data_IF_323341849659
#
_entry.id   IF_323341849659
#
_cell.length_a   1.000
_cell.length_b   1.000
_cell.length_c   1.000
_cell.angle_alpha   90.00
_cell.angle_beta   90.00
_cell.angle_gamma   90.00
#
_symmetry.space_group_name_H-M   'P 1'
#
loop_
_entity.id
_entity.type
_entity.pdbx_description
1 polymer ?
#
# COMPACT_ATOMS: atom_id res chain seq x y z
N UNK A 1 -8.24 -11.14 2.19
CA UNK A 1 -10.02 -10.28 2.02
C UNK A 1 -10.37 -8.88 2.27
N UNK A 2 -9.65 -8.04 3.34
CA UNK A 2 -10.12 -6.60 3.66
C UNK A 2 -9.50 -5.94 2.17
N UNK A 3 -8.24 -6.25 1.44
CA UNK A 3 -8.05 -5.15 0.69
C UNK A 3 -8.64 -5.55 -0.77
N UNK A 4 -9.37 -6.82 -0.99
CA UNK A 4 -9.91 -7.10 -2.37
C UNK A 4 -11.21 -7.27 -2.08
N UNK A 5 -11.98 -6.92 -0.71
CA UNK A 5 -13.14 -6.80 -0.84
C UNK A 5 -13.11 -5.06 -0.94
N UNK A 6 -12.46 -4.11 -0.73
CA UNK A 6 -11.87 -2.76 -0.95
C UNK A 6 -12.03 -2.43 -2.05
N UNK A 7 -10.88 -3.18 -3.19
CA UNK A 7 -10.89 -2.99 -4.56
C UNK A 7 -12.00 -3.36 -5.54
N UNK A 8 -12.88 -4.59 -4.85
CA UNK A 8 -13.93 -4.78 -5.68
C UNK A 8 -14.83 -3.55 -5.29
N UNK A 9 -15.55 -3.32 -4.19
CA UNK A 9 -16.35 -1.84 -4.01
C UNK A 9 -15.78 -0.65 -4.48
N UNK A 10 -14.79 -0.69 -4.41
CA UNK A 10 -14.10 0.89 -5.31
C UNK A 10 -14.25 0.57 -6.52
N UNK A 11 -14.07 -0.50 -7.30
CA UNK A 11 -14.44 -0.74 -8.81
C UNK A 11 -16.71 -0.79 -9.27
N UNK A 12 -17.02 -0.92 -8.08
CA UNK A 12 -18.62 -1.15 -8.42
C UNK A 12 -18.91 0.61 -7.73
N UNK A 13 -18.40 1.33 -7.59
CA UNK A 13 -18.52 2.60 -6.75
C UNK A 13 -19.49 2.06 -5.66
N UNK A 14 -19.30 1.21 -4.86
CA UNK A 14 -19.81 0.80 -4.14
C UNK A 14 -19.96 1.41 -2.31
N UNK A 15 -18.85 2.68 -2.63
CA UNK A 15 -18.69 3.46 -1.38
C UNK A 15 -19.90 4.54 -1.28
N UNK A 16 -20.00 4.93 -0.33
CA UNK A 16 -21.16 6.09 0.19
C UNK A 16 -20.24 7.44 0.68
N UNK A 17 -19.56 7.96 -1.21
CA UNK A 17 -18.96 9.43 -0.74
C UNK A 17 -19.67 10.08 -1.97
N UNK A 18 -19.26 11.48 -2.29
CA UNK A 18 -19.69 12.67 -2.75
C UNK A 18 -20.96 12.48 -2.99
N UNK A 19 -21.24 12.00 -3.83
CA UNK A 19 -22.60 12.75 -4.68
C UNK A 19 -23.80 11.64 -3.96
N UNK A 20 -23.20 10.84 -3.55
CA UNK A 20 -24.33 9.55 -2.72
C UNK A 20 -24.94 10.76 -1.62
N UNK A 21 -23.88 11.64 -0.57
CA UNK A 21 -24.81 12.39 0.14
C UNK A 21 -25.62 13.13 -0.78
N UNK A 22 -25.64 13.60 -1.73
CA UNK A 22 -26.48 15.14 -2.10
C UNK A 22 -27.85 15.08 -1.75
N UNK A 23 -28.21 14.22 -1.44
CA UNK A 23 -29.66 14.07 -1.61
C UNK A 23 -29.83 13.61 -0.31
N UNK A 24 -29.05 13.59 1.02
CA UNK A 24 -29.71 13.20 2.66
C UNK A 24 -29.66 13.96 3.22
N UNK A 25 -30.49 14.66 3.76
CA UNK A 25 -30.82 15.44 4.52
C UNK A 25 -29.43 15.51 5.45
N UNK A 26 -29.00 16.53 5.60
CA UNK A 26 -28.00 17.19 7.24
C UNK A 26 -26.59 16.22 6.21
N UNK A 27 -26.42 15.77 5.58
CA UNK A 27 -25.10 15.19 5.00
C UNK A 27 -24.83 15.83 3.75
N UNK A 28 -25.24 16.50 3.55
CA UNK A 28 -24.46 17.59 2.30
C UNK A 28 -23.40 18.13 2.19
N UNK A 29 -22.49 18.25 3.35
CA UNK A 29 -21.21 19.05 3.75
C UNK A 29 -20.12 17.34 3.59
N UNK A 30 -20.75 16.33 2.90
CA UNK A 30 -20.20 14.96 2.55
C UNK A 30 -19.95 15.29 1.55
N UNK A 31 -20.64 15.93 0.69
CA UNK A 31 -20.15 16.23 -0.85
C UNK A 31 -19.08 16.05 -1.31
N UNK A 32 -18.34 17.13 -0.45
CA UNK A 32 -16.91 17.61 -0.63
C UNK A 32 -16.08 17.56 -0.30
N UNK A 33 -14.62 17.48 -0.05
CA UNK A 33 -13.27 17.53 0.47
C UNK A 33 -13.49 19.14 1.21
N UNK A 34 -13.33 19.02 2.49
CA UNK A 34 -13.84 19.91 3.44
C UNK A 34 -11.78 20.91 3.01
N UNK A 35 -11.03 19.96 2.81
CA UNK A 35 -9.77 20.62 2.12
C UNK A 35 -9.32 20.79 0.97
N UNK A 36 -9.79 20.27 0.10
CA UNK A 36 -9.96 20.56 -1.62
C UNK A 36 -10.85 21.10 -2.04
N UNK A 37 -12.23 21.50 -1.46
CA UNK A 37 -13.38 21.55 -2.06
C UNK A 37 -13.43 21.27 -3.19
N UNK A 38 -12.79 19.86 -3.62
CA UNK A 38 -13.19 19.09 -5.19
C UNK A 38 -14.46 17.87 -4.32
N UNK A 39 -15.44 17.64 -5.25
CA UNK A 39 -16.15 16.66 -5.01
C UNK A 39 -15.38 15.33 -4.59
N UNK A 40 -15.52 14.63 -3.22
CA UNK A 40 -16.04 13.76 -3.48
C UNK A 40 -15.64 12.43 -4.14
N UNK A 41 -14.61 11.45 -4.68
CA UNK A 41 -14.68 10.73 -5.24
C UNK A 41 -14.10 9.68 -4.89
N UNK A 42 -13.77 8.38 -4.98
CA UNK A 42 -12.70 7.61 -4.81
C UNK A 42 -11.38 7.98 -5.55
N UNK A 43 -11.77 8.35 -7.16
CA UNK A 43 -10.47 8.75 -7.81
C UNK A 43 -9.68 10.03 -7.15
N UNK A 44 -10.66 11.13 -6.38
CA UNK A 44 -10.27 12.16 -5.67
C UNK A 44 -9.29 11.43 -4.39
N UNK A 45 -9.93 10.56 -3.56
CA UNK A 45 -9.60 10.36 -2.21
C UNK A 45 -8.29 9.58 -2.17
N UNK A 46 -8.02 8.78 -3.48
CA UNK A 46 -7.11 7.74 -3.67
C UNK A 46 -5.50 8.49 -4.39
N UNK A 47 -5.75 9.23 -5.90
CA UNK A 47 -5.37 9.85 -6.13
C UNK A 47 -4.62 11.75 -6.34
N UNK A 48 -5.37 12.48 -5.71
CA UNK A 48 -5.93 13.82 -5.39
C UNK A 48 -5.40 14.58 -4.40
N UNK A 49 -6.26 13.89 -3.42
CA UNK A 49 -6.58 14.52 -2.00
C UNK A 49 -5.29 15.04 -1.52
N UNK A 50 -4.92 16.03 -0.59
CA UNK A 50 -3.62 16.86 -0.05
C UNK A 50 -4.11 16.45 1.07
N UNK A 51 -5.50 15.89 1.85
CA UNK A 51 -6.09 16.10 3.38
C UNK A 51 -5.36 14.54 4.11
N UNK A 52 -4.99 13.89 3.77
CA UNK A 52 -4.77 12.21 4.05
C UNK A 52 -3.26 11.64 4.00
N UNK A 53 -2.44 12.25 3.32
CA UNK A 53 -1.00 12.38 3.33
C UNK A 53 -1.09 11.12 1.75
N UNK A 54 -2.13 11.13 1.52
CA UNK A 54 -1.85 10.11 -0.48
C UNK A 54 -1.04 10.77 -0.79
N UNK A 55 -0.14 12.02 -0.74
CA UNK A 55 1.02 12.15 -1.75
C UNK A 55 2.14 11.79 -1.36
N UNK A 56 2.01 11.84 0.07
CA UNK A 56 3.24 11.77 1.18
C UNK A 56 3.31 9.87 0.66
N UNK A 57 2.29 8.99 0.70
CA UNK A 57 2.54 8.03 0.80
C UNK A 57 2.92 7.17 -0.75
N UNK A 58 2.35 8.09 -2.10
CA UNK A 58 2.88 7.67 -3.01
C UNK A 58 4.54 8.30 -3.34
N UNK A 59 4.88 9.05 -2.82
CA UNK A 59 6.25 9.34 -2.69
C UNK A 59 6.90 8.09 -2.26
N UNK A 60 6.70 8.05 -0.90
CA UNK A 60 7.49 6.75 -0.11
C UNK A 60 7.13 5.25 -1.02
N UNK A 61 6.03 5.28 -1.76
CA UNK A 61 6.23 3.81 -2.14
C UNK A 61 6.71 4.12 -3.73
N UNK A 62 7.11 5.15 -4.20
CA UNK A 62 8.24 5.74 -5.46
C UNK A 62 9.41 5.42 -5.24
N UNK A 63 9.99 6.01 -4.21
CA UNK A 63 10.93 5.89 -3.76
C UNK A 63 11.45 4.04 -3.12
N UNK A 64 10.67 3.07 -2.75
CA UNK A 64 10.97 1.68 -2.75
C UNK A 64 10.98 1.25 -3.55
N UNK A 65 10.11 2.26 -4.86
CA UNK A 65 10.27 1.20 -5.97
C UNK A 65 11.27 1.44 -6.99
N UNK A 66 12.18 2.68 -6.05
CA UNK A 66 13.36 2.99 -7.46
C UNK A 66 14.45 1.99 -6.68
N UNK A 67 14.97 1.91 -6.09
CA UNK A 67 15.43 0.36 -5.39
C UNK A 67 15.45 -0.64 -6.93
N UNK A 68 14.64 -0.43 -7.57
CA UNK A 68 14.28 -2.01 -8.49
C UNK A 68 15.10 -1.42 -9.73
N UNK A 69 15.09 -0.28 -9.74
CA UNK A 69 15.69 0.56 -11.43
C UNK A 69 14.84 0.25 -12.18
N UNK A 70 13.49 0.46 -12.08
CA UNK A 70 12.23 0.19 -12.83
C UNK A 70 11.36 1.52 -12.85
N UNK A 71 10.85 1.82 -14.16
CA UNK A 71 10.27 2.99 -14.09
C UNK A 71 8.63 3.17 -13.39
N UNK A 72 8.68 4.36 -12.64
CA UNK A 72 7.85 4.46 -11.51
C UNK A 72 6.60 5.13 -12.49
N UNK A 73 5.43 4.71 -12.04
CA UNK A 73 4.02 5.11 -12.64
C UNK A 73 3.06 5.67 -11.89
N UNK A 74 2.82 7.11 -11.24
CA UNK A 74 1.60 7.74 -10.55
C UNK A 74 0.69 6.20 -10.83
N UNK A 75 -0.02 6.35 -9.41
CA UNK A 75 -1.01 5.79 -9.67
C UNK A 75 -2.14 6.53 -10.08
N UNK A 76 -3.44 6.64 -10.95
CA UNK A 76 -4.37 6.32 -11.42
C UNK A 76 -5.27 5.55 -11.00
N UNK A 77 -6.72 5.74 -10.74
CA UNK A 77 -7.37 5.03 -10.28
C UNK A 77 -7.98 3.99 -11.27
N UNK A 78 -7.72 3.78 -12.29
CA UNK A 78 -7.60 2.88 -13.54
C UNK A 78 -6.53 2.01 -13.21
N UNK A 79 -5.10 2.84 -12.83
CA UNK A 79 -4.04 1.47 -12.55
C UNK A 79 -4.32 0.91 -11.13
N UNK A 80 -4.63 1.99 -10.05
CA UNK A 80 -5.39 1.14 -8.90
C UNK A 80 -5.86 0.02 -9.19
N UNK A 81 -7.28 -0.10 -9.94
CA UNK A 81 -7.73 -0.87 -10.27
C UNK A 81 -7.39 -2.42 -10.74
N UNK A 82 -6.58 -1.66 -12.10
CA UNK A 82 -5.85 -2.66 -12.68
C UNK A 82 -4.40 -3.78 -11.97
N UNK A 83 -4.21 -3.24 -11.04
CA UNK A 83 -2.42 -3.52 -10.70
C UNK A 83 -1.74 -4.46 -10.70
N UNK A 84 -3.10 -5.75 -10.48
CA UNK A 84 -2.75 -7.48 -11.08
C UNK A 84 -2.40 -7.22 -12.07
N UNK A 85 -2.83 -6.54 -13.43
CA UNK A 85 -2.03 -6.64 -14.82
C UNK A 85 -0.51 -6.29 -15.08
N UNK A 86 -0.12 -5.76 -13.84
CA UNK A 86 1.44 -4.91 -14.72
C UNK A 86 2.20 -5.90 -14.43
N UNK A 87 2.76 -6.04 -15.86
CA UNK A 87 3.72 -7.13 -16.79
C UNK A 87 5.00 -6.06 -16.92
N UNK A 88 6.04 -6.17 -16.00
CA UNK A 88 7.00 -5.66 -16.07
C UNK A 88 7.77 -6.68 -16.35
N UNK A 89 8.84 -6.41 -17.71
CA UNK A 89 9.99 -7.47 -18.36
C UNK A 89 11.00 -7.13 -18.46
N UNK A 90 11.97 -7.89 -18.30
CA UNK A 90 13.29 -7.87 -18.62
C UNK A 90 13.76 -7.73 -20.89
N UNK A 91 14.64 -6.73 -20.65
CA UNK A 91 15.16 -6.49 -21.87
C UNK A 91 14.97 -7.62 -22.51
N UNK A 92 15.53 -9.03 -22.39
CA UNK A 92 15.33 -10.29 -23.11
C UNK A 92 13.69 -10.75 -22.77
N UNK A 93 12.89 -9.71 -22.53
CA UNK A 93 11.25 -10.15 -22.61
C UNK A 93 10.88 -11.13 -21.76
N UNK A 94 11.90 -11.37 -20.84
CA UNK A 94 11.45 -12.49 -19.70
C UNK A 94 10.65 -11.44 -18.61
N UNK A 95 9.74 -12.32 -18.09
CA UNK A 95 8.55 -11.33 -16.76
C UNK A 95 9.30 -11.06 -15.83
N UNK A 96 9.30 -10.50 -15.41
CA UNK A 96 10.02 -9.84 -13.56
C UNK A 96 8.85 -10.32 -12.79
N UNK A 97 8.74 -11.48 -12.67
CA UNK A 97 7.61 -12.22 -11.27
C UNK A 97 7.95 -11.16 -10.36
N UNK A 98 9.23 -11.33 -9.62
CA UNK A 98 9.11 -10.46 -8.28
C UNK A 98 8.48 -8.97 -8.21
N UNK A 99 9.17 -7.95 -9.61
CA UNK A 99 8.73 -6.76 -9.50
C UNK A 99 6.95 -6.80 -9.54
N UNK A 100 6.48 -7.90 -10.28
CA UNK A 100 4.93 -7.47 -10.62
C UNK A 100 4.21 -7.76 -9.31
N UNK A 101 4.35 -9.22 -8.74
CA UNK A 101 4.17 -8.77 -7.40
C UNK A 101 4.17 -8.09 -6.47
N UNK A 102 5.68 -7.57 -6.29
CA UNK A 102 6.00 -6.13 -5.52
C UNK A 102 5.06 -5.00 -5.98
N UNK A 103 5.13 -4.32 -6.93
CA UNK A 103 3.96 -3.68 -7.71
C UNK A 103 2.67 -3.85 -7.52
N UNK A 104 1.85 -5.02 -7.42
CA UNK A 104 0.57 -5.03 -7.03
C UNK A 104 0.26 -4.82 -5.71
N UNK A 105 1.70 -5.48 -4.50
CA UNK A 105 1.76 -4.98 -2.90
C UNK A 105 1.70 -3.45 -2.71
N UNK A 106 2.08 -2.84 -3.56
CA UNK A 106 2.64 -1.62 -3.30
C UNK A 106 1.26 -0.62 -3.51
N UNK A 107 0.50 -0.74 -4.19
CA UNK A 107 -0.79 -0.25 -4.95
C UNK A 107 -1.86 -0.78 -4.02
N UNK A 108 -1.69 -1.92 -3.97
CA UNK A 108 -3.06 -2.52 -3.41
C UNK A 108 -2.91 -2.25 -1.63
N UNK A 109 -1.49 -2.39 -0.97
CA UNK A 109 -1.68 -1.94 0.40
C UNK A 109 -1.66 -0.30 0.59
N UNK A 110 -1.60 0.21 -0.15
CA UNK A 110 -0.95 2.01 0.02
C UNK A 110 -2.51 2.64 -0.30
N UNK A 111 -3.25 1.88 -1.21
CA UNK A 111 -4.18 2.63 -1.84
C UNK A 111 -5.31 2.43 -0.50
N UNK A 112 -5.13 0.81 0.41
CA UNK A 112 -6.27 0.73 1.65
C UNK A 112 -5.51 1.63 2.75
N UNK A 113 -4.17 2.09 2.59
CA UNK A 113 -4.08 2.88 3.41
C UNK A 113 -4.24 3.91 3.66
N UNK A 114 -4.25 4.63 2.48
CA UNK A 114 -5.00 5.95 2.32
C UNK A 114 -6.42 5.66 2.40
N UNK A 115 -7.19 4.63 2.21
CA UNK A 115 -8.52 4.61 2.47
C UNK A 115 -9.05 5.05 4.22
N UNK A 116 -8.21 3.55 4.24
CA UNK A 116 -7.89 3.71 5.87
C UNK A 116 -7.97 5.57 7.11
N UNK A 117 -7.17 6.08 6.56
CA UNK A 117 -6.55 7.33 6.77
C UNK A 117 -7.89 8.32 6.72
N UNK A 118 -8.52 8.17 5.38
CA UNK A 118 -9.24 8.90 4.80
C UNK A 118 -10.66 8.57 5.88
N UNK A 119 -10.95 7.32 6.24
CA UNK A 119 -12.13 7.68 6.96
C UNK A 119 -11.76 7.46 8.48
N UNK A 120 -10.59 7.34 9.05
CA UNK A 120 -10.11 7.92 10.73
C UNK A 120 -10.42 9.59 10.51
N UNK A 121 -9.65 10.06 9.60
CA UNK A 121 -10.25 11.86 9.45
C UNK A 121 -11.31 12.48 9.24
N UNK A 122 -12.34 11.59 7.87
CA UNK A 122 -13.54 11.76 7.99
C UNK A 122 -14.67 11.44 8.65
N UNK A 123 -14.43 10.33 9.43
CA UNK A 123 -15.46 10.00 10.55
C UNK A 123 -15.52 10.47 11.68
N UNK A 124 -14.17 9.98 12.24
CA UNK A 124 -13.52 9.98 13.99
C UNK A 124 -13.48 11.55 13.87
N UNK A 125 -13.09 12.15 13.00
CA UNK A 125 -12.60 13.57 13.33
C UNK A 125 -13.64 14.72 12.52
N UNK A 126 -14.36 14.19 11.89
CA UNK A 126 -15.69 14.73 11.13
C UNK A 126 -14.99 15.57 10.18
N UNK A 127 -13.61 15.35 9.77
CA UNK A 127 -12.88 16.13 8.21
C UNK A 127 -12.28 17.24 8.92
N UNK A 128 -11.84 17.73 10.24
CA UNK A 128 -11.49 18.47 10.70
C UNK A 128 -10.24 19.24 10.14
N UNK A 129 -9.51 20.12 9.72
CA UNK A 129 -8.23 20.10 8.54
C UNK A 129 -6.88 20.23 9.84
N UNK A 130 -7.35 20.15 11.25
CA UNK A 130 -6.19 20.60 12.46
C UNK A 130 -5.96 19.06 12.77
N UNK A 131 -6.56 18.10 12.02
CA UNK A 131 -6.76 16.53 12.97
C UNK A 131 -6.18 15.84 11.67
N UNK A 132 -5.89 16.53 10.61
CA UNK A 132 -4.77 15.40 9.61
C UNK A 132 -3.86 15.14 9.93
N UNK A 133 -3.38 13.78 9.61
CA UNK A 133 -2.61 12.84 9.72
C UNK A 133 -1.52 13.34 9.41
N UNK A 134 -0.45 13.61 10.80
CA UNK A 134 0.83 14.08 10.94
C UNK A 134 1.87 13.00 9.64
N UNK A 135 2.86 13.69 9.05
CA UNK A 135 3.80 12.83 8.23
C UNK A 135 4.55 11.58 9.15
N UNK A 136 4.94 12.39 10.24
CA UNK A 136 5.86 10.69 11.01
C UNK A 136 4.60 9.58 11.46
N UNK A 137 3.43 9.99 11.50
CA UNK A 137 2.08 8.89 11.80
C UNK A 137 2.31 8.28 10.73
N UNK A 138 2.29 8.85 9.37
CA UNK A 138 1.46 8.02 7.90
C UNK A 138 2.92 7.56 7.77
N UNK A 139 4.34 8.30 7.68
CA UNK A 139 5.76 6.98 7.12
C UNK A 139 5.84 5.91 8.09
N UNK A 140 5.66 5.95 9.47
CA UNK A 140 5.21 4.92 10.12
C UNK A 140 3.97 3.76 10.17
N UNK A 141 2.58 3.88 9.75
CA UNK A 141 1.87 3.30 9.15
C UNK A 141 2.25 2.53 7.87
N UNK A 142 2.80 3.27 7.13
CA UNK A 142 3.53 3.09 5.82
C UNK A 142 4.39 1.62 6.17
N UNK A 143 5.90 2.26 6.71
CA UNK A 143 6.28 1.00 7.42
C UNK A 143 5.73 -0.66 8.00
N UNK A 144 4.87 -0.18 8.67
CA UNK A 144 4.37 -1.08 9.33
C UNK A 144 3.35 -1.95 8.57
N UNK A 145 2.75 -1.04 7.75
CA UNK A 145 2.21 -2.41 6.31
C UNK A 145 3.06 -2.82 5.13
N UNK A 146 3.72 -2.32 5.44
CA UNK A 146 4.81 -3.66 4.48
C UNK A 146 5.66 -4.44 5.11
N UNK A 147 6.12 -4.28 6.42
CA UNK A 147 6.56 -5.03 7.32
C UNK A 147 5.56 -6.49 7.68
N UNK A 148 4.14 -5.78 7.82
CA UNK A 148 3.21 -6.80 8.13
C UNK A 148 3.12 -7.73 6.71
N UNK A 149 3.02 -7.01 6.04
CA UNK A 149 2.78 -7.84 4.60
C UNK A 149 3.86 -8.69 4.01
N UNK A 150 5.55 -8.42 4.26
CA UNK A 150 6.71 -9.04 4.14
C UNK A 150 6.21 -10.51 5.36
N UNK A 151 5.77 -9.93 6.11
CA UNK A 151 5.51 -11.26 7.73
C UNK A 151 4.20 -12.21 6.82
N UNK A 152 3.41 -11.84 6.42
CA UNK A 152 2.32 -12.09 6.00
C UNK A 152 2.78 -13.45 4.62
N UNK A 153 3.65 -12.75 3.87
CA UNK A 153 4.05 -13.56 2.46
C UNK A 153 4.84 -14.46 3.02
N UNK A 154 5.87 -14.47 3.82
CA UNK A 154 6.68 -15.24 4.90
C UNK A 154 5.99 -16.72 5.12
N UNK A 155 4.94 -16.72 5.99
CA UNK A 155 3.99 -16.97 6.27
C UNK A 155 3.47 -18.36 5.51
N UNK A 156 3.07 -17.43 4.91
CA UNK A 156 2.26 -17.99 3.58
C UNK A 156 3.17 -19.19 2.74
N UNK A 157 4.79 -19.22 2.59
CA UNK A 157 5.34 -20.38 1.98
C UNK A 157 5.39 -21.41 3.23
N UNK A 158 4.82 -21.48 4.22
CA UNK A 158 4.64 -22.86 4.89
C UNK A 158 3.63 -24.00 4.23
N UNK A 159 3.78 -25.15 3.55
CA UNK A 159 3.86 -26.09 2.69
C UNK A 159 2.47 -26.91 3.44
N UNK A 160 2.86 -26.88 4.74
CA UNK A 160 2.75 -28.25 5.46
C UNK A 160 0.83 -27.49 6.31
N UNK A 161 0.98 -26.21 6.20
CA UNK A 161 -0.52 -25.44 6.45
C UNK A 161 -0.63 -25.02 5.44
N UNK A 162 -0.56 -24.86 4.24
CA UNK A 162 -1.43 -24.12 3.33
C UNK A 162 -1.56 -25.22 1.92
N UNK A 163 -0.48 -25.75 2.00
CA UNK A 163 -0.58 -26.97 0.99
C UNK A 163 -0.22 -26.42 -0.73
N UNK A 164 -1.48 -26.63 -1.67
CA UNK A 164 -1.15 -26.47 -2.78
C UNK A 164 -0.97 -24.62 -3.03
N UNK A 165 -1.90 -23.98 -1.95
CA UNK A 165 -1.98 -22.38 -2.05
C UNK A 165 -0.83 -22.13 -1.29
N UNK A 166 0.17 -22.56 -0.50
CA UNK A 166 1.71 -22.11 -0.06
C UNK A 166 2.01 -20.88 -1.38
N UNK A 167 2.65 -20.03 -1.08
CA UNK A 167 3.58 -19.08 -2.04
C UNK A 167 4.98 -19.94 -2.23
N UNK A 168 5.77 -20.16 -3.36
CA UNK A 168 7.10 -20.69 -3.42
C UNK A 168 7.64 -19.47 -2.73
N UNK A 169 9.02 -20.09 -1.89
CA UNK A 169 9.95 -19.18 -1.28
C UNK A 169 10.69 -18.45 -2.29
N UNK A 170 10.90 -18.93 -3.85
CA UNK A 170 12.03 -17.80 -4.36
C UNK A 170 11.07 -16.99 -5.05
N UNK A 171 9.39 -17.12 -4.64
CA UNK A 171 8.71 -16.07 -5.62
C UNK A 171 8.84 -14.55 -4.07
N UNK A 172 9.39 -15.36 -2.71
CA UNK A 172 9.00 -14.05 -1.59
C UNK A 172 10.41 -14.06 -1.71
N UNK A 173 11.44 -14.30 -2.03
CA UNK A 173 12.75 -13.98 -2.12
C UNK A 173 12.67 -12.89 -3.33
N UNK A 174 12.15 -12.55 -4.36
CA UNK A 174 12.32 -12.13 -5.73
C UNK A 174 11.54 -11.49 -5.63
N UNK A 175 10.54 -10.87 -4.66
CA UNK A 175 9.52 -9.70 -4.12
C UNK A 175 10.31 -8.90 -3.47
N UNK A 176 10.50 -9.48 -2.36
CA UNK A 176 11.45 -8.61 -1.18
C UNK A 176 12.92 -8.53 -0.89
N UNK A 177 13.45 -9.21 -1.67
CA UNK A 177 15.13 -8.80 -1.37
C UNK A 177 15.91 -7.72 -1.62
N UNK A 178 15.31 -7.41 -2.70
CA UNK A 178 16.40 -6.02 -2.69
C UNK A 178 15.50 -4.77 -1.76
N UNK A 179 14.39 -5.06 -1.26
CA UNK A 179 13.51 -3.78 -0.45
C UNK A 179 13.72 -4.07 0.90
N UNK A 180 15.02 -5.14 1.46
CA UNK A 180 15.93 -5.84 2.69
C UNK A 180 16.35 -4.44 3.49
N UNK A 181 16.29 -5.03 4.49
CA UNK A 181 17.26 -4.14 5.67
C UNK A 181 18.21 -5.22 5.60
N UNK A 182 19.61 -4.83 5.87
CA UNK A 182 20.68 -5.82 6.21
C UNK A 182 20.85 -7.43 5.11
N UNK A 183 20.73 -7.14 4.03
CA UNK A 183 19.92 -8.48 3.41
C UNK A 183 21.39 -9.37 3.29
N UNK A 184 22.30 -9.10 3.64
CA UNK A 184 23.84 -9.59 3.58
C UNK A 184 23.82 -10.50 4.61
N UNK A 185 23.31 -10.50 5.47
CA UNK A 185 23.55 -11.08 7.41
C UNK A 185 21.98 -12.36 6.88
N UNK A 186 21.17 -12.27 6.20
CA UNK A 186 20.22 -13.01 5.95
C UNK A 186 20.96 -14.64 5.52
N UNK A 187 20.28 -15.84 6.22
CA UNK A 187 20.42 -16.80 5.57
C UNK A 187 19.46 -17.08 4.01
N UNK A 188 20.04 -18.35 3.28
CA UNK A 188 19.46 -18.11 1.84
C UNK A 188 18.17 -18.77 1.92
N UNK A 189 17.91 -19.21 3.22
CA UNK A 189 16.18 -19.77 3.63
C UNK A 189 15.17 -18.53 3.97
N UNK A 190 15.58 -17.63 4.92
CA UNK A 190 15.06 -16.66 5.07
C UNK A 190 13.77 -16.32 5.16
N UNK A 191 12.98 -16.60 3.81
CA UNK A 191 11.72 -16.66 4.07
C UNK A 191 10.83 -17.53 5.06
N UNK A 192 11.74 -18.71 4.88
CA UNK A 192 10.82 -20.12 5.84
C UNK A 192 10.78 -19.90 7.48
N UNK A 193 12.58 -18.98 7.70
CA UNK A 193 13.18 -19.47 9.67
C UNK A 193 12.31 -18.25 10.13
N UNK A 194 10.93 -18.07 10.05
CA UNK A 194 10.67 -16.75 11.10
C UNK A 194 11.38 -15.10 10.68
N UNK A 195 10.57 -13.91 10.27
CA UNK A 195 10.94 -12.62 10.35
C UNK A 195 11.64 -12.06 11.55
N UNK A 196 12.31 -12.81 12.83
CA UNK A 196 12.65 -11.84 13.57
C UNK A 196 14.01 -11.26 13.00
N UNK A 197 14.04 -9.85 12.95
CA UNK A 197 14.60 -8.42 12.77
C UNK A 197 14.88 -8.52 11.19
N UNK A 198 13.91 -9.38 10.23
CA UNK A 198 14.00 -8.80 9.03
C UNK A 198 12.77 -7.74 8.57
N UNK A 199 13.55 -6.26 8.42
CA UNK A 199 12.70 -5.25 8.11
C UNK A 199 12.94 -4.84 6.48
N UNK A 200 11.95 -4.38 6.14
CA UNK A 200 11.77 -3.43 5.01
C UNK A 200 11.95 -2.21 5.23
N UNK A 201 13.33 -1.53 4.50
CA UNK A 201 13.39 -0.38 4.44
C UNK A 201 14.72 0.05 3.26
N UNK A 202 14.33 1.27 2.63
CA UNK A 202 15.50 2.10 2.01
C UNK A 202 16.59 2.27 2.90
N UNK A 203 18.07 1.92 2.72
CA UNK A 203 18.48 2.22 3.80
C UNK A 203 19.11 3.64 4.89
N UNK A 204 18.30 4.72 4.10
CA UNK A 204 18.36 6.26 4.66
C UNK A 204 17.22 7.23 4.84
N UNK A 205 16.06 6.48 5.33
CA UNK A 205 14.32 6.09 5.87
C UNK A 205 14.06 6.07 6.82
N UNK A 206 14.92 4.79 7.29
CA UNK A 206 14.41 4.08 8.82
C UNK A 206 14.64 4.88 10.12
N UNK A 207 13.97 6.14 10.51
CA UNK A 207 13.88 5.97 11.99
C UNK A 207 14.65 5.21 13.38
N UNK A 208 15.40 5.52 13.75
CA UNK A 208 15.94 4.15 14.68
C UNK A 208 14.85 3.78 15.66
N UNK A 209 14.75 2.80 15.56
CA UNK A 209 13.50 2.05 16.61
C UNK A 209 14.02 2.57 17.44
N UNK A 210 13.02 2.38 18.56
CA UNK A 210 13.10 2.30 20.30
C UNK A 210 13.46 1.19 20.90
N UNK A 211 14.73 0.59 20.95
CA UNK A 211 14.71 -0.39 21.80
C UNK A 211 13.85 -0.60 23.13
N UNK A 212 13.14 -0.97 23.67
CA UNK A 212 12.81 -1.58 24.52
C UNK A 212 12.67 -2.89 24.84
#
# INVERSE_FOLDING_TARGET
MKIINFIWKTRHDAYKVGKYWRHIPDCKTREACHVCQAEESMDHILTECSATGQKLIWELAETMWDERGLPWVWPSLGLILGNNLADFRSPCNTALTGANQFFTILISEFTYLIWKLRCEWRIEHGGNPDKIPEPEKIRRLWFQTLSRRLKLDCLMTNRSRYGSRAIQTSLVDKTWWIVLQNRSNLPSDWPKGGISGVLVGSGSACPPGRNR
#
